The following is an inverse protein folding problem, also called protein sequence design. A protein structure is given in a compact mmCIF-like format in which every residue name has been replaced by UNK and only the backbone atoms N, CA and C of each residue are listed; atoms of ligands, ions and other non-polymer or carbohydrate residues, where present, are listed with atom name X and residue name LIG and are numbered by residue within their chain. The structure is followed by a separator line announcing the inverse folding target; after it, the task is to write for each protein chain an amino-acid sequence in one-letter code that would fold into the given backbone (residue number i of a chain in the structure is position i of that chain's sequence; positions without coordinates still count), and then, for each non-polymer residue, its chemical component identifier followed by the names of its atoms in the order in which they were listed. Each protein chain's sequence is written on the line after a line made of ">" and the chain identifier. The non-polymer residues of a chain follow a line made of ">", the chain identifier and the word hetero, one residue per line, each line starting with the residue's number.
data_IF_419912306673
#
_entry.id   IF_419912306673
#
_cell.length_a   1.000
_cell.length_b   1.000
_cell.length_c   1.000
_cell.angle_alpha   90.00
_cell.angle_beta   90.00
_cell.angle_gamma   90.00
#
_symmetry.space_group_name_H-M   'P 1'
#
loop_
_entity.id
_entity.type
_entity.pdbx_description
1 polymer ?
#
# COMPACT_ATOMS: atom_id res chain seq x y z
N UNK A 1 -60.27 3.38 34.05
CA UNK A 1 -59.30 2.15 34.08
C UNK A 1 -58.83 2.74 32.15
N UNK A 2 -58.57 3.72 32.11
CA UNK A 2 -57.75 4.62 31.19
C UNK A 2 -56.64 4.55 31.73
N UNK A 3 -55.88 4.40 32.58
CA UNK A 3 -54.68 4.87 33.39
C UNK A 3 -53.67 3.69 32.39
N UNK A 4 -54.46 2.55 32.44
CA UNK A 4 -53.49 1.12 32.03
C UNK A 4 -53.50 0.80 30.66
N UNK A 5 -53.97 0.83 29.88
CA UNK A 5 -54.17 1.23 28.20
C UNK A 5 -52.65 2.11 27.60
N UNK A 6 -52.53 3.33 28.20
CA UNK A 6 -51.27 4.19 27.62
C UNK A 6 -49.66 3.63 27.86
N UNK A 7 -49.82 2.61 28.65
CA UNK A 7 -48.38 2.09 28.78
C UNK A 7 -47.73 0.25 28.00
N UNK A 8 -48.67 0.12 27.65
CA UNK A 8 -48.69 -0.70 26.41
C UNK A 8 -48.03 -0.64 25.11
N UNK A 9 -48.12 1.35 24.57
CA UNK A 9 -48.34 1.33 23.19
C UNK A 9 -46.54 1.33 22.81
N UNK A 10 -45.82 1.57 23.92
CA UNK A 10 -44.32 2.32 24.03
C UNK A 10 -43.31 1.34 23.42
N UNK A 11 -43.74 -0.02 23.60
CA UNK A 11 -42.53 -1.34 23.38
C UNK A 11 -42.23 -1.57 22.46
N UNK A 12 -43.38 -1.12 21.42
CA UNK A 12 -42.81 -2.15 20.02
C UNK A 12 -42.13 -1.15 18.75
N UNK A 13 -41.35 -0.36 19.20
CA UNK A 13 -40.62 0.44 18.62
C UNK A 13 -39.03 0.28 18.31
N UNK A 14 -38.44 -0.70 18.75
CA UNK A 14 -36.81 -0.19 18.88
C UNK A 14 -36.32 -1.60 18.23
N UNK A 15 -37.05 -2.56 17.26
CA UNK A 15 -36.35 -3.76 16.60
C UNK A 15 -35.91 -3.01 15.37
N UNK A 16 -35.39 -2.37 14.63
CA UNK A 16 -35.22 -1.88 13.51
C UNK A 16 -33.70 -1.18 13.12
N UNK A 17 -32.83 -1.60 14.15
CA UNK A 17 -31.68 -1.41 13.73
C UNK A 17 -31.36 -2.54 12.55
N UNK A 18 -31.94 -2.71 11.47
CA UNK A 18 -31.26 -3.88 10.78
C UNK A 18 -29.78 -3.28 10.09
N UNK A 19 -28.67 -3.61 10.76
CA UNK A 19 -27.41 -3.30 10.38
C UNK A 19 -27.54 -3.28 8.98
N UNK A 20 -26.89 -2.00 8.24
CA UNK A 20 -26.49 -1.86 6.83
C UNK A 20 -25.08 -2.67 6.76
N UNK A 21 -26.16 -3.45 5.26
CA UNK A 21 -24.36 -4.30 5.46
C UNK A 21 -23.51 -3.61 4.29
N UNK A 22 -22.16 -3.54 5.24
CA UNK A 22 -21.28 -2.90 4.09
C UNK A 22 -20.87 -3.91 2.69
N UNK A 23 -20.62 -2.92 1.83
CA UNK A 23 -20.71 -4.02 0.65
C UNK A 23 -19.16 -4.78 1.00
N UNK A 24 -18.84 -5.28 -0.03
CA UNK A 24 -16.97 -5.55 -0.25
C UNK A 24 -16.74 -4.72 -0.70
N UNK A 25 -15.62 -4.38 -0.30
CA UNK A 25 -14.74 -3.44 -0.70
C UNK A 25 -13.35 -3.66 -1.95
N UNK A 26 -14.07 -3.92 -3.07
CA UNK A 26 -13.65 -4.48 -4.33
C UNK A 26 -12.70 -3.65 -4.81
N UNK A 27 -13.00 -2.14 -5.04
CA UNK A 27 -12.66 -1.15 -5.53
C UNK A 27 -10.59 -1.16 -4.41
N UNK A 28 -11.04 -0.53 -3.56
CA UNK A 28 -9.87 -1.17 -2.31
C UNK A 28 -9.25 -2.08 -2.61
N UNK A 29 -9.62 -3.32 -3.12
CA UNK A 29 -8.93 -4.62 -3.51
C UNK A 29 -7.90 -4.39 -4.58
N UNK A 30 -8.15 -3.86 -5.59
CA UNK A 30 -8.12 -3.67 -7.27
C UNK A 30 -6.68 -2.55 -6.74
N UNK A 31 -6.85 -1.50 -5.84
CA UNK A 31 -6.09 -0.04 -5.72
C UNK A 31 -5.02 -1.28 -4.88
N UNK A 32 -4.76 -1.56 -3.97
CA UNK A 32 -3.84 -2.08 -3.25
C UNK A 32 -2.75 -3.70 -3.92
N UNK A 33 -3.96 -4.40 -4.85
CA UNK A 33 -3.34 -5.04 -5.15
C UNK A 33 -2.14 -4.40 -6.17
N UNK A 34 -2.72 -3.42 -7.67
CA UNK A 34 -2.19 -2.23 -8.27
C UNK A 34 -0.89 -1.44 -7.57
N UNK A 35 -1.05 -1.51 -6.41
CA UNK A 35 0.05 -0.63 -6.03
C UNK A 35 1.30 -1.52 -5.73
N UNK A 36 1.25 -3.42 -5.21
CA UNK A 36 1.46 -4.41 -4.80
C UNK A 36 2.19 -4.16 -6.07
N UNK A 37 1.76 -4.78 -7.08
CA UNK A 37 2.10 -4.65 -8.64
C UNK A 37 3.77 -4.01 -8.84
N UNK A 38 3.32 -2.61 -8.65
CA UNK A 38 4.24 -1.72 -9.06
C UNK A 38 5.68 -1.76 -8.38
N UNK A 39 5.29 -2.08 -7.01
CA UNK A 39 6.23 -2.05 -6.12
C UNK A 39 7.29 -3.47 -6.72
N UNK A 40 6.73 -4.70 -7.19
CA UNK A 40 7.41 -5.23 -7.78
C UNK A 40 8.15 -5.38 -8.64
N UNK A 41 7.78 -4.40 -9.86
CA UNK A 41 7.98 -4.09 -10.96
C UNK A 41 8.99 -3.19 -10.97
N UNK A 42 9.17 -2.34 -9.73
CA UNK A 42 10.36 -1.65 -9.43
C UNK A 42 11.58 -1.74 -8.35
N UNK A 43 11.53 -3.44 -8.40
CA UNK A 43 12.50 -4.21 -7.59
C UNK A 43 12.40 -3.92 -5.98
N UNK A 44 11.11 -3.93 -5.56
CA UNK A 44 11.51 -4.25 -3.98
C UNK A 44 11.46 -5.31 -3.63
N UNK A 45 11.10 -6.81 -4.47
CA UNK A 45 12.05 -7.65 -3.98
C UNK A 45 13.38 -7.93 -3.51
N UNK A 46 14.31 -6.93 -4.37
CA UNK A 46 15.83 -6.83 -4.17
C UNK A 46 15.95 -5.65 -3.29
N UNK A 47 15.41 -4.80 -2.53
CA UNK A 47 15.48 -3.72 -1.28
C UNK A 47 15.45 -4.35 -0.24
N UNK A 48 16.06 -4.59 0.54
CA UNK A 48 15.47 -5.29 2.08
C UNK A 48 14.40 -4.28 2.70
N UNK A 49 14.37 -2.92 2.42
CA UNK A 49 13.15 -2.68 3.15
C UNK A 49 12.10 -2.57 2.42
N UNK A 50 12.22 -2.05 0.84
CA UNK A 50 11.01 -2.43 0.24
C UNK A 50 10.11 -3.76 0.23
N UNK A 51 11.28 -4.92 0.61
CA UNK A 51 10.97 -6.34 0.61
C UNK A 51 10.22 -6.49 1.45
N UNK A 52 10.10 -5.70 2.58
CA UNK A 52 9.59 -5.98 4.43
C UNK A 52 8.28 -5.42 3.62
N UNK A 53 8.07 -3.65 3.48
CA UNK A 53 6.71 -3.09 3.29
C UNK A 53 6.21 -4.24 1.97
N UNK A 54 6.69 -4.59 1.25
CA UNK A 54 5.84 -5.20 0.38
C UNK A 54 5.20 -6.77 0.72
N UNK A 55 6.04 -7.26 1.54
CA UNK A 55 5.66 -8.44 2.33
C UNK A 55 4.36 -8.40 3.41
N UNK A 56 4.67 -6.85 3.82
CA UNK A 56 3.46 -6.86 5.40
C UNK A 56 1.85 -6.37 3.82
N UNK A 57 2.23 -5.34 2.68
CA UNK A 57 0.71 -5.62 1.58
C UNK A 57 0.67 -6.84 1.53
N UNK A 58 1.47 -7.64 0.52
CA UNK A 58 0.38 -9.17 0.75
C UNK A 58 0.18 -10.02 1.62
N UNK A 59 0.82 -9.66 2.80
CA UNK A 59 -0.30 -10.66 3.93
C UNK A 59 -1.42 -9.67 4.63
N UNK A 60 -1.60 -8.77 4.40
CA UNK A 60 -2.61 -7.80 4.28
C UNK A 60 -3.52 -7.89 3.41
N UNK A 61 -3.38 -7.90 2.17
CA UNK A 61 -4.30 -8.00 0.78
C UNK A 61 -5.08 -9.46 0.97
N UNK A 62 -4.37 -10.44 1.79
CA UNK A 62 -4.52 -11.87 1.73
C UNK A 62 -5.44 -12.00 2.94
N UNK A 63 -5.48 -11.46 3.73
CA UNK A 63 -5.80 -11.27 5.13
C UNK A 63 -7.19 -10.65 5.12
N UNK A 64 -7.51 -9.68 4.08
CA UNK A 64 -8.63 -8.57 3.65
C UNK A 64 -9.88 -9.66 2.64
N UNK A 65 -8.68 -10.34 1.80
CA UNK A 65 -9.56 -11.46 0.86
C UNK A 65 -10.44 -12.15 1.46
N UNK A 66 -9.74 -13.15 3.15
CA UNK A 66 -10.46 -14.07 3.43
C UNK A 66 -11.55 -12.88 4.26
N UNK A 67 -11.34 -11.65 4.79
CA UNK A 67 -12.46 -10.94 5.59
C UNK A 67 -13.66 -11.07 4.81
N UNK A 68 -13.57 -10.46 2.90
CA UNK A 68 -14.25 -10.57 2.63
C UNK A 68 -15.28 -11.48 2.44
N UNK A 69 -14.57 -12.77 2.14
CA UNK A 69 -15.37 -14.17 1.81
C UNK A 69 -15.64 -14.42 3.51
N UNK A 70 -15.76 -14.17 4.19
CA UNK A 70 -16.01 -14.44 5.54
C UNK A 70 -17.36 -13.13 6.26
N UNK A 71 -17.65 -12.26 5.03
CA UNK A 71 -18.42 -11.13 4.88
C UNK A 71 -18.15 -10.48 6.01
N UNK A 72 -16.79 -10.21 6.79
CA UNK A 72 -16.49 -8.99 7.41
C UNK A 72 -15.92 -7.69 6.88
N UNK A 73 -16.86 -7.10 5.95
CA UNK A 73 -15.88 -6.22 4.94
C UNK A 73 -15.45 -5.02 5.77
N UNK A 74 -15.92 -4.81 6.81
CA UNK A 74 -15.12 -3.70 7.72
C UNK A 74 -13.67 -3.46 7.57
N UNK A 75 -13.29 -5.10 8.09
CA UNK A 75 -12.20 -5.85 8.27
C UNK A 75 -11.21 -4.97 7.08
N UNK A 76 -12.34 -6.02 6.15
CA UNK A 76 -11.09 -6.11 4.85
C UNK A 76 -10.93 -4.75 3.92
N UNK A 77 -12.03 -3.66 4.46
CA UNK A 77 -11.73 -2.30 4.07
C UNK A 77 -10.27 -1.43 5.03
N UNK A 78 -10.40 -1.72 6.52
CA UNK A 78 -9.19 -1.35 7.21
C UNK A 78 -7.66 -2.07 7.13
N UNK A 79 -7.83 -3.52 6.41
CA UNK A 79 -6.54 -4.33 5.97
C UNK A 79 -6.58 -3.52 4.65
N UNK A 80 -6.94 -2.96 3.81
CA UNK A 80 -7.00 -2.64 2.42
C UNK A 80 -6.50 -1.63 2.16
N UNK A 81 -6.49 -0.39 3.14
CA UNK A 81 -5.96 0.66 3.22
C UNK A 81 -4.63 0.91 3.91
N UNK A 82 -4.46 0.24 5.02
CA UNK A 82 -2.95 -0.43 5.05
C UNK A 82 -2.23 -0.89 4.51
N UNK A 83 -2.80 -2.05 3.57
CA UNK A 83 -2.03 -2.94 2.22
C UNK A 83 -1.66 -1.83 1.22
N UNK A 84 -1.93 -1.26 0.62
CA UNK A 84 -1.66 0.06 -0.14
C UNK A 84 -0.93 1.03 0.11
N UNK A 85 -0.81 1.12 1.83
CA UNK A 85 0.33 2.57 1.87
C UNK A 85 1.09 1.60 2.23
N UNK A 86 1.45 0.28 2.29
CA UNK A 86 2.31 -0.74 3.08
C UNK A 86 3.29 -0.60 0.89
N UNK A 87 2.48 -1.31 0.59
CA UNK A 87 3.10 -1.30 -1.02
C UNK A 87 3.20 0.14 -1.85
N UNK A 88 2.80 1.46 -1.54
CA UNK A 88 2.97 2.38 -1.62
C UNK A 88 4.99 3.09 -1.33
N UNK A 89 4.99 2.34 -0.18
CA UNK A 89 6.00 2.94 1.42
C UNK A 89 7.12 2.18 -0.19
N UNK A 90 6.92 0.57 -0.12
CA UNK A 90 7.91 -0.25 -0.83
C UNK A 90 7.97 0.39 -2.37
N UNK A 91 7.01 1.42 -2.88
CA UNK A 91 7.24 1.86 -3.79
C UNK A 91 8.42 2.67 -3.71
N UNK A 92 7.93 3.89 -3.01
CA UNK A 92 8.99 4.97 -2.79
C UNK A 92 10.44 4.48 -2.21
N UNK A 93 10.41 3.26 -1.43
CA UNK A 93 12.00 3.05 -1.09
C UNK A 93 12.59 2.06 -2.20
N UNK A 94 11.84 1.56 -3.26
CA UNK A 94 12.15 0.94 -4.08
C UNK A 94 12.76 2.51 -5.29
N UNK A 95 12.58 3.39 -5.46
CA UNK A 95 12.54 4.39 -6.16
C UNK A 95 13.54 5.21 -5.32
N UNK A 96 13.98 5.44 -4.36
CA UNK A 96 15.05 6.19 -3.59
C UNK A 96 16.34 5.41 -3.79
N UNK A 97 16.00 3.88 -4.21
CA UNK A 97 17.33 3.05 -4.30
C UNK A 97 17.64 3.20 -5.43
N UNK A 98 16.69 3.61 -6.96
CA UNK A 98 16.97 3.69 -8.12
C UNK A 98 17.92 5.09 -8.31
N UNK A 99 16.96 6.02 -7.60
CA UNK A 99 17.98 7.41 -7.42
C UNK A 99 19.51 7.50 -7.44
N UNK A 100 19.49 6.65 -5.74
CA UNK A 100 20.85 6.62 -5.64
C UNK A 100 21.62 6.08 -6.32
N UNK A 101 21.46 5.29 -7.12
CA UNK A 101 22.14 4.51 -8.12
C UNK A 101 22.65 5.84 -9.31
N UNK A 102 21.34 5.78 -9.77
CA UNK A 102 21.86 6.72 -10.88
C UNK A 102 22.71 7.77 -10.57
N UNK A 103 22.50 8.79 -9.10
CA UNK A 103 23.46 9.54 -9.00
C UNK A 103 25.21 9.31 -8.81
N UNK A 104 24.85 8.05 -8.08
CA UNK A 104 26.42 7.16 -8.14
C UNK A 104 26.86 6.69 -9.76
N UNK A 105 26.18 6.67 -10.66
CA UNK A 105 26.74 6.34 -11.92
C UNK A 105 27.27 7.25 -12.58
N UNK A 106 26.82 8.92 -12.31
CA UNK A 106 26.57 9.76 -12.93
C UNK A 106 28.44 10.54 -12.27
N UNK A 107 28.39 10.31 -11.17
CA UNK A 107 29.57 10.78 -10.16
C UNK A 107 30.96 10.14 -11.06
N UNK A 108 30.19 8.16 -10.98
CA UNK A 108 31.67 7.83 -11.53
C UNK A 108 31.87 8.01 -13.03
N UNK A 109 30.92 8.48 -13.73
CA UNK A 109 31.17 9.06 -14.95
C UNK A 109 31.89 10.26 -14.97
N UNK A 110 31.53 10.95 -14.27
CA UNK A 110 32.00 12.33 -14.26
C UNK A 110 33.47 12.38 -13.69
N UNK A 111 33.54 11.35 -12.74
CA UNK A 111 35.19 10.99 -12.52
C UNK A 111 36.34 10.54 -13.62
N UNK A 112 35.52 9.72 -14.27
CA UNK A 112 36.43 9.24 -15.34
C UNK A 112 36.58 9.65 -16.41
N UNK A 113 35.76 11.09 -16.78
CA UNK A 113 35.85 11.84 -18.04
C UNK A 113 37.19 12.99 -17.69
N UNK A 114 37.38 13.20 -16.09
CA UNK A 114 38.01 14.16 -15.44
C UNK A 114 39.81 13.45 -15.63
N UNK A 115 39.61 12.09 -15.44
CA UNK A 115 40.61 11.68 -15.64
C UNK A 115 41.15 11.50 -17.04
N UNK A 116 40.57 10.84 -17.90
CA UNK A 116 40.86 10.99 -19.71
C UNK A 116 41.20 12.49 -19.73
N UNK A 117 40.40 13.32 -19.69
CA UNK A 117 41.03 14.58 -20.06
C UNK A 117 42.52 14.96 -19.50
N UNK A 118 42.56 15.26 -18.41
CA UNK A 118 43.93 15.03 -17.90
C UNK A 118 45.13 14.19 -18.59
N UNK A 119 44.20 13.46 -19.25
CA UNK A 119 45.90 12.38 -19.91
C UNK A 119 46.10 12.85 -20.91
N UNK A 120 44.90 13.82 -22.09
CA UNK A 120 44.95 14.20 -23.18
C UNK A 120 45.87 15.39 -23.59
N UNK A 121 45.44 16.27 -22.14
CA UNK A 121 46.33 17.50 -22.03
C UNK A 121 47.43 17.52 -21.68
N UNK A 122 48.45 16.47 -20.86
CA UNK A 122 49.70 15.98 -20.91
C UNK A 122 50.54 15.57 -22.08
N UNK A 123 49.71 14.96 -23.36
CA UNK A 123 50.45 14.76 -24.59
C UNK A 123 50.79 15.48 -25.24
N UNK A 124 50.16 16.54 -25.43
CA UNK A 124 50.27 18.05 -26.52
C UNK A 124 51.20 18.76 -25.63
N UNK A 125 52.08 18.68 -24.82
CA UNK A 125 53.60 19.38 -24.71
C UNK A 125 54.62 18.40 -24.74
#
# INVERSE_FOLDING_TARGET
>A
MYRSIVSLVISAGLLGACGASIPPPTQRLAEAQSAERSARELGANSEPGAQLSLKLADEQIAQAQKAISDGDNKRAESLLVRAKADAELAVAQSREKGAKADVQTAVDNSAAQKTTNVDQGAVKC
#
